data_IF_600789875356
#
_entry.id   IF_600789875356
#
_cell.length_a   1.000
_cell.length_b   1.000
_cell.length_c   1.000
_cell.angle_alpha   90.00
_cell.angle_beta   90.00
_cell.angle_gamma   90.00
#
_symmetry.space_group_name_H-M   'P 1'
#
loop_
_entity.id
_entity.type
_entity.pdbx_description
1 polymer ?
#
# COMPACT_ATOMS: atom_id res chain seq x y z
N UNK A 1 11.72 -21.83 24.15
CA UNK A 1 13.07 -20.87 24.29
C UNK A 1 12.78 -20.40 23.10
N UNK A 2 13.69 -21.00 22.21
CA UNK A 2 14.20 -19.78 20.95
C UNK A 2 12.92 -19.12 20.47
N UNK A 3 11.57 -19.38 20.39
CA UNK A 3 10.70 -19.35 20.23
C UNK A 3 10.06 -18.20 21.22
N UNK A 4 10.16 -18.19 22.44
CA UNK A 4 9.71 -17.28 23.07
C UNK A 4 10.46 -16.13 22.77
N UNK A 5 11.92 -16.15 23.01
CA UNK A 5 12.63 -15.21 22.90
C UNK A 5 13.01 -13.95 21.13
N UNK A 6 11.95 -15.04 20.82
CA UNK A 6 11.31 -14.28 19.49
C UNK A 6 9.92 -13.42 19.57
N UNK A 7 9.23 -14.09 20.36
CA UNK A 7 8.10 -13.42 20.64
C UNK A 7 8.49 -12.11 21.62
N UNK A 8 9.25 -12.38 22.57
CA UNK A 8 9.51 -10.96 23.74
C UNK A 8 10.35 -9.99 23.19
N UNK A 9 10.68 -10.48 21.61
CA UNK A 9 11.52 -9.66 20.43
C UNK A 9 11.45 -8.65 19.68
N UNK A 10 9.71 -9.10 19.21
CA UNK A 10 9.27 -8.77 17.91
C UNK A 10 7.99 -7.85 17.91
N UNK A 11 8.29 -7.46 19.06
CA UNK A 11 7.72 -5.56 19.35
C UNK A 11 7.46 -5.28 20.18
N UNK A 12 9.19 -4.56 20.11
CA UNK A 12 10.00 -3.66 20.88
C UNK A 12 9.05 -2.52 21.62
N UNK A 13 8.34 -2.34 21.45
CA UNK A 13 7.93 -0.42 21.74
C UNK A 13 6.42 -0.32 20.91
N UNK A 14 6.19 0.90 21.10
CA UNK A 14 4.59 1.41 19.75
C UNK A 14 4.88 1.47 18.70
N UNK A 15 4.04 1.27 18.48
CA UNK A 15 3.77 1.29 16.93
C UNK A 15 2.80 0.56 15.51
N UNK A 16 2.46 0.80 14.32
CA UNK A 16 2.28 -0.15 13.48
C UNK A 16 3.43 -1.63 13.52
N UNK A 17 2.69 -1.91 12.52
CA UNK A 17 3.51 -3.26 12.21
C UNK A 17 4.85 -2.57 11.53
N UNK A 18 5.97 -2.95 11.27
CA UNK A 18 7.39 -2.06 10.39
C UNK A 18 7.02 -2.60 9.54
N UNK A 19 6.51 -3.48 8.29
CA UNK A 19 7.10 -3.60 7.44
C UNK A 19 6.16 -3.04 6.72
N UNK A 20 6.17 -2.40 4.62
CA UNK A 20 4.97 -1.97 4.52
C UNK A 20 3.78 -2.88 4.44
N UNK A 21 2.83 -2.99 5.29
CA UNK A 21 1.50 -3.88 5.01
C UNK A 21 0.90 -2.57 5.18
N UNK A 22 -1.09 -3.38 5.40
CA UNK A 22 -1.86 -2.25 5.27
C UNK A 22 -2.01 -0.71 6.22
N UNK A 23 -1.46 -1.17 7.00
CA UNK A 23 -1.32 0.67 8.50
C UNK A 23 -0.49 1.28 7.46
N UNK A 24 0.54 1.01 7.46
CA UNK A 24 1.83 1.89 6.47
C UNK A 24 1.52 2.49 5.27
N UNK A 25 1.10 1.38 4.59
CA UNK A 25 0.97 1.60 3.04
C UNK A 25 -0.87 2.55 3.29
N UNK A 26 -1.40 2.58 4.33
CA UNK A 26 -2.51 3.60 4.53
C UNK A 26 -2.28 5.03 5.22
N UNK A 27 -1.01 4.63 5.33
CA UNK A 27 -0.58 6.21 6.20
C UNK A 27 0.52 7.31 5.50
N UNK A 28 0.73 6.23 4.68
CA UNK A 28 2.03 6.89 2.88
C UNK A 28 0.44 7.24 1.94
N UNK A 29 -0.47 7.05 1.64
CA UNK A 29 -1.41 7.02 1.13
C UNK A 29 -2.15 8.26 1.62
N UNK A 30 -2.83 8.24 3.07
CA UNK A 30 -3.39 9.55 3.57
C UNK A 30 -2.60 10.86 3.08
N UNK A 31 -1.07 10.50 3.55
CA UNK A 31 -0.25 11.54 2.80
C UNK A 31 -0.23 12.05 1.18
N UNK A 32 -0.30 11.19 0.62
CA UNK A 32 -0.41 11.34 -1.19
C UNK A 32 -1.89 11.95 -1.31
N UNK A 33 -2.89 11.36 -0.74
CA UNK A 33 -4.31 11.77 -0.68
C UNK A 33 -4.39 13.82 -0.32
N UNK A 34 -3.11 13.72 0.24
CA UNK A 34 -3.16 14.83 0.89
C UNK A 34 -4.26 15.48 2.15
N UNK A 35 -4.37 14.55 2.72
CA UNK A 35 -5.30 14.93 4.23
C UNK A 35 -4.60 14.94 5.21
N UNK A 36 -3.05 14.42 5.53
CA UNK A 36 -2.27 14.34 6.72
C UNK A 36 -1.11 15.75 6.05
N UNK A 37 -0.64 16.47 7.05
CA UNK A 37 0.39 16.88 7.10
C UNK A 37 2.35 16.17 5.81
N UNK A 38 2.83 17.07 5.62
CA UNK A 38 4.13 16.44 4.78
C UNK A 38 4.68 15.66 5.64
N UNK A 39 5.36 14.62 5.62
CA UNK A 39 6.25 13.61 5.87
C UNK A 39 5.36 12.79 7.25
N UNK A 40 4.42 13.02 6.97
CA UNK A 40 3.33 11.91 8.70
C UNK A 40 3.30 10.42 8.21
N UNK A 41 3.06 10.42 6.79
CA UNK A 41 2.95 8.75 6.33
C UNK A 41 4.13 7.58 6.73
N UNK A 42 5.52 8.17 6.38
CA UNK A 42 6.72 7.93 6.72
C UNK A 42 6.90 7.94 8.55
N UNK A 43 6.45 8.88 9.34
CA UNK A 43 7.12 9.33 10.52
C UNK A 43 7.17 8.19 11.34
N UNK A 44 8.09 7.60 12.45
CA UNK A 44 8.10 6.50 13.37
C UNK A 44 7.28 7.38 14.35
N UNK A 45 6.48 6.10 15.11
CA UNK A 45 5.76 6.51 16.07
C UNK A 45 6.82 7.10 17.29
N UNK A 46 8.09 6.58 17.81
CA UNK A 46 8.95 7.02 18.95
C UNK A 46 9.31 8.59 18.90
N UNK A 47 9.28 9.09 17.25
CA UNK A 47 10.03 9.96 16.64
C UNK A 47 9.61 11.50 17.54
N UNK A 48 10.50 12.30 17.75
CA UNK A 48 10.17 13.82 18.10
C UNK A 48 9.62 14.75 17.18
N UNK A 49 9.51 13.75 15.40
CA UNK A 49 8.91 14.22 14.64
C UNK A 49 7.15 14.18 14.71
N UNK A 50 7.25 13.25 14.92
CA UNK A 50 5.72 12.57 15.56
C UNK A 50 5.11 13.31 15.94
N UNK A 51 5.38 13.89 17.47
CA UNK A 51 5.38 14.40 18.64
C UNK A 51 4.69 16.25 17.75
N UNK A 52 5.82 16.43 17.08
CA UNK A 52 5.37 18.16 16.57
C UNK A 52 4.73 17.78 15.43
N UNK A 53 4.49 16.88 14.57
CA UNK A 53 3.30 16.84 13.61
C UNK A 53 1.90 16.78 14.13
N UNK A 54 1.74 15.78 15.15
CA UNK A 54 0.67 16.15 16.27
C UNK A 54 0.07 17.61 16.69
N UNK A 55 1.33 18.30 17.30
CA UNK A 55 0.82 19.40 17.61
C UNK A 55 0.29 20.56 15.98
N UNK A 56 1.12 20.44 15.20
CA UNK A 56 1.32 21.15 14.10
C UNK A 56 -0.37 20.74 13.22
N UNK A 57 -0.71 19.88 13.40
CA UNK A 57 -1.85 19.05 13.06
C UNK A 57 -3.06 19.79 13.90
N UNK A 58 -3.51 19.95 14.80
CA UNK A 58 -4.39 20.37 15.99
C UNK A 58 -4.08 22.43 15.49
N UNK A 59 -2.80 23.03 15.39
CA UNK A 59 -2.93 24.20 14.68
C UNK A 59 -3.59 24.20 13.18
N UNK A 60 -3.01 23.21 11.86
CA UNK A 60 -3.49 23.77 11.24
C UNK A 60 -5.30 23.28 11.05
N UNK A 61 -5.35 22.54 11.44
CA UNK A 61 -7.15 22.21 11.77
C UNK A 61 -7.68 23.36 11.96
N UNK A 62 -7.49 24.41 12.55
CA UNK A 62 -7.81 25.81 13.10
C UNK A 62 -8.38 26.72 12.01
N UNK A 63 -6.99 26.28 11.16
CA UNK A 63 -7.31 27.39 9.89
C UNK A 63 -7.76 26.45 8.37
N UNK A 64 -7.72 26.04 8.60
CA UNK A 64 -8.60 24.61 7.70
C UNK A 64 -10.15 24.83 8.00
N UNK A 65 -10.48 25.30 8.85
CA UNK A 65 -12.16 25.26 9.68
C UNK A 65 -12.05 26.87 9.02
N UNK A 66 -10.71 27.80 9.33
CA UNK A 66 -11.24 29.60 8.86
C UNK A 66 -11.45 29.39 7.23
N UNK A 67 -10.62 28.91 7.16
CA UNK A 67 -11.03 28.71 5.41
C UNK A 67 -12.27 28.66 4.48
N UNK A 68 -12.55 27.22 5.41
CA UNK A 68 -13.73 26.47 4.74
C UNK A 68 -13.27 25.10 4.17
N UNK A 69 -11.64 25.18 4.39
CA UNK A 69 -11.22 23.57 3.54
C UNK A 69 -11.96 22.40 3.88
N UNK A 70 -12.84 21.54 3.04
CA UNK A 70 -13.81 20.08 3.46
C UNK A 70 -12.59 19.07 2.85
N UNK A 71 -13.01 17.57 3.24
CA UNK A 71 -12.33 16.67 2.50
C UNK A 71 -12.23 16.83 1.28
N UNK A 72 -13.43 16.94 0.92
CA UNK A 72 -14.17 16.47 -0.53
C UNK A 72 -13.26 17.80 -1.63
N UNK A 73 -12.75 18.75 -1.12
CA UNK A 73 -12.18 19.68 -1.70
C UNK A 73 -11.07 18.73 -2.10
N UNK A 74 -10.15 17.93 -0.91
CA UNK A 74 -8.66 17.43 -1.20
C UNK A 74 -8.75 16.42 -2.05
N UNK A 75 -9.66 14.72 -1.54
CA UNK A 75 -9.85 14.23 -2.10
C UNK A 75 -10.70 13.74 -3.47
N UNK A 76 -10.51 14.76 -4.73
CA UNK A 76 -10.97 14.38 -5.69
C UNK A 76 -10.18 13.46 -6.71
N UNK A 77 -10.49 12.91 -7.97
CA UNK A 77 -10.41 12.45 -9.17
C UNK A 77 -8.62 12.47 -9.14
N UNK A 78 -7.76 13.52 -9.06
CA UNK A 78 -6.68 13.55 -9.24
C UNK A 78 -5.98 13.00 -8.18
N UNK A 79 -6.65 13.77 -6.44
CA UNK A 79 -6.30 12.78 -5.32
C UNK A 79 -5.79 11.57 -5.46
N UNK A 80 -7.10 10.68 -6.17
CA UNK A 80 -7.21 9.35 -6.33
C UNK A 80 -6.02 8.75 -7.12
N UNK A 81 -6.33 9.51 -8.39
CA UNK A 81 -4.99 8.86 -9.29
C UNK A 81 -3.90 8.91 -8.69
N UNK A 82 -3.25 10.59 -7.78
CA UNK A 82 -2.02 10.10 -7.62
C UNK A 82 -2.01 9.33 -6.23
N UNK A 83 -2.72 8.64 -5.62
CA UNK A 83 -2.71 7.54 -4.19
C UNK A 83 -2.14 6.74 -4.93
N UNK A 84 -2.90 6.00 -6.19
CA UNK A 84 -3.13 5.26 -7.30
C UNK A 84 -1.78 5.10 -7.87
N UNK A 85 -1.09 5.47 -7.96
CA UNK A 85 -0.01 5.70 -8.37
C UNK A 85 1.29 5.44 -7.43
N UNK A 86 1.04 6.28 -6.15
CA UNK A 86 2.11 5.86 -5.14
C UNK A 86 1.63 4.39 -4.77
N UNK A 87 1.05 3.73 -4.71
CA UNK A 87 0.44 2.41 -3.93
C UNK A 87 1.26 1.49 -4.70
N UNK A 88 1.27 2.00 -6.39
CA UNK A 88 1.81 1.46 -7.28
C UNK A 88 3.41 1.20 -6.89
N UNK A 89 4.12 2.76 -7.35
CA UNK A 89 5.54 3.19 -6.73
C UNK A 89 5.92 2.60 -5.37
N UNK A 90 5.32 2.32 -5.07
CA UNK A 90 5.33 1.62 -3.28
C UNK A 90 5.18 0.07 -3.23
N UNK A 91 4.72 -0.98 -4.08
CA UNK A 91 4.34 -1.71 -3.88
C UNK A 91 3.46 -2.34 -2.74
N UNK A 92 2.77 -1.55 -2.47
CA UNK A 92 1.84 -1.49 -1.26
C UNK A 92 0.93 -2.87 -0.97
N UNK A 93 0.14 -3.10 -0.10
CA UNK A 93 -0.57 -3.93 0.56
C UNK A 93 -2.26 -4.31 -0.63
N UNK A 94 -2.25 -5.35 -1.00
CA UNK A 94 -3.46 -5.47 -2.08
C UNK A 94 -4.77 -4.79 -1.05
N UNK A 95 -5.08 -5.02 0.26
CA UNK A 95 -6.00 -4.08 0.75
C UNK A 95 -6.02 -2.68 0.74
N UNK A 96 -5.06 -1.88 0.09
CA UNK A 96 -5.02 -0.41 -0.49
C UNK A 96 -6.57 -0.48 -1.66
N UNK A 97 -6.71 -1.39 -2.39
CA UNK A 97 -7.34 -1.17 -3.22
C UNK A 97 -8.73 -1.02 -2.33
N UNK A 98 -9.43 -2.31 -1.66
CA UNK A 98 -10.02 -2.07 -1.20
C UNK A 98 -10.84 -1.05 -0.09
N UNK A 99 -9.85 -0.11 -0.12
CA UNK A 99 -9.88 1.07 1.43
C UNK A 99 -10.21 2.27 0.46
N UNK A 100 -8.82 2.37 -0.62
CA UNK A 100 -9.14 3.63 -1.66
C UNK A 100 -11.00 3.51 -2.45
N UNK A 101 -11.30 2.51 -2.84
CA UNK A 101 -12.15 2.40 -3.34
C UNK A 101 -13.26 2.82 -2.31
N UNK A 102 -13.78 2.19 -1.08
CA UNK A 102 -14.44 2.72 0.04
C UNK A 102 -14.26 4.24 0.20
N UNK A 103 -13.05 4.59 0.01
CA UNK A 103 -12.81 6.15 0.33
C UNK A 103 -13.23 6.92 -0.58
N UNK A 104 -12.93 6.67 -2.10
CA UNK A 104 -13.50 6.99 -2.88
C UNK A 104 -15.17 7.42 -3.39
N UNK A 105 -15.82 6.41 -2.85
CA UNK A 105 -17.49 6.71 -2.78
C UNK A 105 -18.00 7.10 -1.91
N UNK A 106 -17.45 7.41 -0.42
CA UNK A 106 -17.80 8.63 0.15
C UNK A 106 -17.05 9.51 -0.13
N UNK A 107 -16.34 10.00 -0.82
CA UNK A 107 -16.17 11.40 -1.41
C UNK A 107 -16.39 11.33 -2.86
N UNK A 108 -17.38 10.70 -3.48
CA UNK A 108 -18.23 10.56 -4.61
C UNK A 108 -17.44 10.94 -5.64
N UNK A 109 -15.85 10.33 -5.39
CA UNK A 109 -15.15 9.98 -6.54
C UNK A 109 -15.60 8.79 -7.63
N UNK A 110 -15.52 8.83 -8.68
CA UNK A 110 -15.45 7.05 -9.53
C UNK A 110 -14.08 6.69 -9.60
N UNK A 111 -13.72 5.47 -8.75
CA UNK A 111 -12.37 4.69 -8.86
C UNK A 111 -12.91 3.72 -8.97
N UNK A 112 -12.16 3.10 -10.21
CA UNK A 112 -12.64 1.12 -10.26
C UNK A 112 -11.65 0.51 -10.41
N UNK A 113 -11.58 -0.84 -10.45
CA UNK A 113 -10.30 -1.35 -10.42
C UNK A 113 -9.58 -1.86 -11.89
N UNK A 114 -10.09 -1.00 -12.98
CA UNK A 114 -9.43 -0.42 -14.11
C UNK A 114 -8.59 0.12 -14.11
N UNK A 115 -8.86 1.10 -13.51
CA UNK A 115 -8.14 2.31 -12.67
C UNK A 115 -6.70 2.04 -12.64
N UNK A 116 -6.60 0.85 -11.44
CA UNK A 116 -5.44 0.51 -10.60
C UNK A 116 -4.80 -0.11 -11.88
N UNK A 117 -5.38 -1.37 -12.91
CA UNK A 117 -4.44 -1.95 -13.65
C UNK A 117 -3.99 -0.70 -14.96
N UNK A 118 -4.57 0.34 -15.65
CA UNK A 118 -3.92 1.08 -15.83
C UNK A 118 -3.12 1.93 -15.68
N UNK A 119 -3.21 2.51 -14.46
CA UNK A 119 -2.18 3.11 -13.79
C UNK A 119 -1.14 2.51 -13.34
N UNK A 120 -1.20 1.01 -12.87
CA UNK A 120 -0.16 0.14 -12.78
C UNK A 120 0.78 -0.31 -13.63
N UNK A 121 0.31 -0.04 -15.09
CA UNK A 121 1.11 -0.21 -16.38
C UNK A 121 1.80 0.67 -16.61
N UNK A 122 1.58 1.91 -15.96
CA UNK A 122 2.05 3.33 -16.31
C UNK A 122 2.94 3.43 -15.49
N UNK A 123 2.93 2.90 -14.30
CA UNK A 123 3.86 3.43 -12.86
C UNK A 123 5.22 2.37 -12.62
N UNK A 124 6.22 2.45 -12.49
CA UNK A 124 7.05 1.55 -12.41
C UNK A 124 7.21 1.43 -10.77
N UNK A 125 7.50 -0.20 -9.91
CA UNK A 125 7.39 0.62 -8.52
C UNK A 125 8.86 0.79 -8.07
N UNK A 126 9.13 1.68 -7.11
CA UNK A 126 10.00 2.05 -7.03
C UNK A 126 11.08 2.18 -5.40
N UNK A 127 10.00 1.66 -4.74
CA UNK A 127 10.22 1.30 -3.45
C UNK A 127 10.27 -0.39 -2.58
N UNK A 128 10.77 -1.09 -2.58
CA UNK A 128 10.95 -2.41 -2.16
C UNK A 128 11.01 -2.67 -0.43
N UNK A 129 9.75 -2.46 0.07
CA UNK A 129 10.52 -2.51 1.90
C UNK A 129 9.74 -4.39 2.11
N UNK A 130 9.85 -4.63 3.42
CA UNK A 130 9.07 -5.74 3.77
C UNK A 130 7.42 -5.81 3.71
N UNK A 131 6.95 -7.25 3.34
CA UNK A 131 7.69 -8.04 3.52
C UNK A 131 8.02 -9.02 1.46
N UNK A 132 7.82 -7.74 0.43
CA UNK A 132 8.12 -7.71 -0.41
C UNK A 132 9.93 -7.53 -1.26
N UNK A 133 10.19 -6.69 -0.29
CA UNK A 133 11.82 -6.36 -0.13
C UNK A 133 12.94 -6.19 1.22
N UNK A 134 13.84 -6.25 1.39
CA UNK A 134 14.47 -6.26 2.48
C UNK A 134 14.80 -5.04 3.29
N UNK A 135 14.34 -3.82 3.31
CA UNK A 135 14.28 -2.66 4.10
C UNK A 135 13.31 -2.46 4.19
N UNK A 136 12.75 -1.68 5.74
CA UNK A 136 11.92 -1.27 6.57
C UNK A 136 11.64 0.22 6.59
N UNK A 137 10.48 0.46 6.94
CA UNK A 137 9.60 1.83 6.98
C UNK A 137 10.92 2.99 7.46
N UNK A 138 11.70 2.88 8.74
CA UNK A 138 12.80 3.45 9.08
C UNK A 138 13.38 4.36 7.81
N UNK A 139 13.99 2.91 6.85
CA UNK A 139 15.39 3.24 5.48
C UNK A 139 13.50 4.04 4.76
N UNK A 140 12.83 4.12 4.56
CA UNK A 140 11.91 4.68 3.53
C UNK A 140 11.80 6.05 4.31
N UNK A 141 11.80 6.23 5.61
CA UNK A 141 11.03 7.89 5.92
C UNK A 141 12.81 8.81 6.12
N UNK A 142 13.99 7.62 6.29
CA UNK A 142 15.76 8.10 6.11
C UNK A 142 15.78 8.71 4.18
N UNK A 143 15.18 7.70 3.55
CA UNK A 143 15.40 8.08 2.51
C UNK A 143 14.69 9.45 1.89
N UNK A 144 13.89 10.23 2.77
CA UNK A 144 13.22 11.40 2.65
C UNK A 144 11.64 10.83 2.61
N UNK A 145 11.16 9.65 2.98
CA UNK A 145 9.87 9.62 2.63
C UNK A 145 8.79 9.59 1.59
N UNK A 146 7.69 9.82 1.95
CA UNK A 146 6.43 10.23 0.98
C UNK A 146 7.05 11.33 -0.02
N UNK A 147 7.18 12.59 0.39
CA UNK A 147 7.83 13.50 -0.42
C UNK A 147 8.96 13.41 -1.17
N UNK A 148 9.89 12.32 -0.82
CA UNK A 148 11.20 12.11 -1.71
C UNK A 148 10.82 11.47 -2.83
N UNK A 149 9.96 9.96 -2.44
CA UNK A 149 8.87 9.26 -3.13
C UNK A 149 7.77 10.23 -4.67
N UNK A 150 7.37 11.05 -4.31
CA UNK A 150 6.97 11.90 -5.01
C UNK A 150 7.45 12.58 -6.09
N UNK A 151 8.85 12.81 -5.66
CA UNK A 151 9.81 13.50 -6.33
C UNK A 151 10.23 13.01 -7.26
N UNK A 152 10.03 11.61 -7.10
CA UNK A 152 10.60 10.65 -8.65
C UNK A 152 9.61 10.64 -9.86
N UNK A 153 8.91 11.22 -9.65
CA UNK A 153 7.23 11.02 -10.49
C UNK A 153 6.56 12.58 -10.65
N UNK A 154 7.34 13.56 -10.52
CA UNK A 154 6.81 14.42 -10.02
C UNK A 154 5.63 15.23 -11.42
N UNK A 155 6.24 14.94 -12.31
CA UNK A 155 5.73 15.13 -13.88
C UNK A 155 4.68 14.32 -14.42
N UNK A 156 4.30 13.42 -13.41
CA UNK A 156 3.16 12.50 -13.48
C UNK A 156 1.84 13.03 -12.12
N UNK A 157 2.33 13.63 -11.56
CA UNK A 157 1.71 14.08 -10.56
C UNK A 157 0.52 15.39 -11.04
N UNK A 158 -0.61 15.19 -10.11
CA UNK A 158 -1.56 16.86 -10.87
C UNK A 158 -1.41 17.79 -9.91
N UNK A 159 -1.54 18.67 -10.27
CA UNK A 159 -1.80 20.24 -9.42
C UNK A 159 -2.57 20.38 -8.95
N UNK A 160 -2.45 20.35 -7.33
CA UNK A 160 -3.75 20.52 -6.28
C UNK A 160 -3.34 20.75 -4.91
N UNK A 161 -4.33 20.84 -4.21
CA UNK A 161 -3.92 21.44 -2.63
C UNK A 161 -3.50 20.20 -2.09
N UNK A 162 -3.36 20.31 -0.65
CA UNK A 162 -3.33 19.58 -0.06
C UNK A 162 -3.88 19.93 1.66
N UNK A 163 -3.65 19.62 2.65
CA UNK A 163 -4.11 20.33 3.75
C UNK A 163 -2.87 20.70 4.83
N UNK A 164 -1.83 20.60 3.90
CA UNK A 164 -0.71 21.56 4.90
C UNK A 164 -0.77 22.94 4.05
N UNK A 165 -1.41 23.18 3.34
CA UNK A 165 -1.51 24.77 2.69
C UNK A 165 -0.35 24.51 1.01
N UNK A 166 0.35 23.80 0.93
CA UNK A 166 1.28 23.32 -0.04
C UNK A 166 0.29 22.57 -1.32
N UNK A 167 0.66 22.90 -2.35
CA UNK A 167 0.45 21.91 -3.79
C UNK A 167 1.05 20.81 -3.83
N UNK A 168 0.93 19.25 -3.79
CA UNK A 168 1.14 18.17 -3.66
C UNK A 168 2.49 17.96 -4.93
N UNK A 169 2.46 19.06 -5.60
CA UNK A 169 4.10 19.38 -6.78
C UNK A 169 4.95 20.16 -5.96
N UNK A 170 4.46 21.38 -5.00
CA UNK A 170 5.50 21.72 -4.60
C UNK A 170 6.09 20.76 -3.25
N UNK A 171 5.48 20.13 -2.59
CA UNK A 171 5.93 19.41 -2.06
C UNK A 171 7.12 18.30 -2.76
N UNK A 172 6.70 17.50 -3.90
CA UNK A 172 7.56 17.16 -4.53
C UNK A 172 8.79 17.46 -5.46
N UNK A 173 9.09 18.79 -5.70
CA UNK A 173 9.51 19.89 -6.17
C UNK A 173 10.81 20.20 -4.97
N UNK A 174 10.30 20.60 -3.87
CA UNK A 174 10.71 20.86 -2.68
C UNK A 174 11.90 19.67 -1.98
N UNK A 175 11.36 18.35 -2.29
CA UNK A 175 11.72 16.99 -1.56
C UNK A 175 13.04 16.65 -1.86
N UNK A 176 14.37 16.23 -1.17
CA UNK A 176 15.56 15.91 -1.58
C UNK A 176 15.04 14.09 -1.28
N UNK A 177 15.71 12.98 -2.51
CA UNK A 177 16.14 11.78 -2.01
C UNK A 177 17.20 11.52 -1.30
N UNK A 178 17.55 11.24 -0.21
CA UNK A 178 18.62 11.17 0.18
C UNK A 178 19.09 9.56 0.12
N UNK A 179 18.32 8.67 -0.33
CA UNK A 179 18.69 7.58 -0.55
C UNK A 179 17.98 6.32 -1.96
N UNK A 180 18.75 6.70 -3.26
CA UNK A 180 18.16 6.07 -4.00
C UNK A 180 18.52 4.56 -4.02
N UNK A 181 19.03 4.12 -3.43
CA UNK A 181 18.91 2.59 -3.73
C UNK A 181 17.42 2.46 -2.73
N UNK A 182 16.97 2.68 -2.07
CA UNK A 182 15.69 2.82 -0.87
C UNK A 182 14.70 3.68 -1.64
N UNK A 183 14.73 4.74 -2.61
CA UNK A 183 13.56 5.39 -3.29
C UNK A 183 14.20 5.52 -5.03
N UNK A 184 14.01 3.97 -5.53
CA UNK A 184 14.75 3.97 -6.90
C UNK A 184 14.32 4.97 -8.02
N UNK A 185 15.09 5.61 -9.03
CA UNK A 185 14.69 6.91 -10.11
C UNK A 185 13.64 5.65 -11.20
N UNK A 186 12.99 6.32 -11.52
CA UNK A 186 11.93 5.94 -12.79
C UNK A 186 13.12 5.19 -13.76
N UNK A 187 14.53 5.54 -14.23
CA UNK A 187 15.22 4.44 -14.64
C UNK A 187 15.67 3.42 -14.47
N UNK A 188 15.80 2.85 -13.21
CA UNK A 188 16.23 1.75 -12.55
C UNK A 188 15.29 1.39 -11.41
N UNK A 189 14.18 1.04 -12.02
CA UNK A 189 13.28 0.47 -10.79
C UNK A 189 13.27 -0.76 -10.59
N UNK A 190 12.90 -1.49 -9.53
CA UNK A 190 12.99 -2.87 -9.20
C UNK A 190 12.03 -3.50 -9.76
N UNK A 191 10.75 -2.60 -10.41
CA UNK A 191 9.91 -3.43 -11.98
C UNK A 191 9.28 -2.50 -12.49
N UNK A 192 8.98 -2.50 -14.20
CA UNK A 192 8.64 -1.43 -15.13
C UNK A 192 7.11 -1.13 -14.84
N UNK A 193 6.48 -2.37 -14.21
CA UNK A 193 4.92 -1.92 -13.67
C UNK A 193 5.08 -2.38 -11.95
N UNK A 194 3.62 -1.54 -11.83
CA UNK A 194 3.39 -1.54 -10.35
C UNK A 194 3.31 -2.55 -9.16
N UNK A 195 3.66 -2.17 -8.08
CA UNK A 195 3.78 -3.29 -6.85
C UNK A 195 2.36 -4.06 -7.16
N UNK A 196 1.34 -3.77 -7.49
CA UNK A 196 0.35 -4.65 -7.45
C UNK A 196 -0.52 -4.82 -9.12
N UNK A 197 -1.26 -6.03 -9.65
CA UNK A 197 -1.67 -6.19 -10.49
C UNK A 197 -2.91 -6.67 -10.51
N UNK A 198 -4.03 -6.04 -11.30
CA UNK A 198 -5.51 -6.75 -11.31
C UNK A 198 -5.48 -7.58 -12.44
N UNK A 199 -5.84 -8.92 -11.56
CA UNK A 199 -6.29 -10.69 -12.71
C UNK A 199 -7.56 -10.07 -13.19
N UNK A 200 -8.03 -10.75 -14.47
CA UNK A 200 -9.08 -10.86 -14.69
C UNK A 200 -9.72 -12.29 -15.48
N UNK A 201 -10.79 -12.62 -15.78
CA UNK A 201 -11.19 -14.01 -16.43
C UNK A 201 -12.07 -14.88 -15.82
N UNK A 202 -12.10 -16.05 -16.64
CA UNK A 202 -13.50 -16.60 -16.19
C UNK A 202 -13.44 -16.67 -14.58
N UNK A 203 -12.46 -17.03 -13.82
CA UNK A 203 -12.69 -17.55 -12.36
C UNK A 203 -12.78 -16.16 -11.74
N UNK A 204 -11.92 -14.94 -12.07
CA UNK A 204 -12.72 -13.62 -11.44
C UNK A 204 -13.14 -12.61 -12.35
N UNK A 205 -14.27 -12.81 -12.94
CA UNK A 205 -15.09 -11.96 -14.06
C UNK A 205 -15.09 -10.51 -13.11
N UNK A 206 -15.23 -10.03 -12.36
CA UNK A 206 -15.05 -9.08 -11.54
C UNK A 206 -13.96 -8.09 -11.09
N UNK A 207 -12.69 -8.68 -11.42
CA UNK A 207 -11.61 -8.59 -10.71
C UNK A 207 -11.27 -9.46 -9.73
N UNK A 208 -9.71 -9.55 -9.95
CA UNK A 208 -9.14 -10.02 -8.58
C UNK A 208 -7.52 -8.84 -8.61
N UNK A 209 -7.07 -9.29 -7.07
CA UNK A 209 -5.74 -8.73 -6.65
C UNK A 209 -4.90 -9.52 -6.53
N UNK A 210 -3.48 -8.99 -6.94
CA UNK A 210 -2.41 -9.67 -6.62
C UNK A 210 -1.11 -8.49 -6.36
N UNK A 211 -0.36 -8.97 -4.95
CA UNK A 211 0.73 -8.31 -4.79
C UNK A 211 1.97 -8.44 -5.99
N UNK A 212 2.05 -7.97 -7.49
CA UNK A 212 2.75 -8.54 -8.40
C UNK A 212 4.22 -8.96 -7.86
N UNK A 213 4.85 -7.66 -6.38
CA UNK A 213 5.89 -7.07 -6.30
C UNK A 213 6.47 -8.18 -5.44
N UNK A 214 5.64 -9.63 -4.84
CA UNK A 214 6.14 -10.19 -4.03
C UNK A 214 6.01 -11.71 -4.70
N UNK A 215 5.30 -11.89 -5.91
CA UNK A 215 5.37 -12.97 -6.83
C UNK A 215 6.94 -12.89 -7.32
N UNK A 216 7.40 -14.61 -7.21
CA UNK A 216 8.25 -14.88 -7.94
C UNK A 216 8.68 -14.85 -9.36
N UNK A 217 9.02 -14.78 -10.51
CA UNK A 217 9.13 -14.73 -11.92
C UNK A 217 8.15 -16.01 -12.52
N UNK A 218 9.11 -17.19 -11.86
CA UNK A 218 8.71 -18.24 -12.29
C UNK A 218 7.25 -18.33 -11.68
N UNK A 219 6.54 -18.04 -10.87
CA UNK A 219 5.20 -18.04 -10.66
C UNK A 219 3.64 -17.27 -11.78
N UNK A 220 4.95 -16.26 -12.32
CA UNK A 220 3.89 -15.06 -13.00
C UNK A 220 3.03 -15.86 -13.71
N UNK A 221 3.47 -16.83 -14.77
CA UNK A 221 2.69 -17.74 -15.36
C UNK A 221 2.99 -19.12 -15.20
N UNK A 222 1.63 -19.77 -14.38
CA UNK A 222 1.44 -20.52 -13.58
C UNK A 222 0.05 -22.16 -14.08
N UNK A 223 0.99 -22.81 -14.18
CA UNK A 223 -0.79 -23.89 -14.63
C UNK A 223 -0.73 -25.51 -13.76
N UNK A 224 -1.90 -25.24 -13.02
CA UNK A 224 -1.92 -26.51 -12.32
C UNK A 224 -3.42 -27.17 -11.98
N UNK A 225 -3.38 -28.48 -11.13
CA UNK A 225 -4.46 -29.09 -11.22
C UNK A 225 -5.19 -28.46 -10.33
N UNK A 226 -6.40 -28.13 -10.14
CA UNK A 226 -6.89 -27.22 -8.51
C UNK A 226 -7.42 -27.98 -7.72
N UNK A 227 -6.84 -27.72 -6.51
CA UNK A 227 -7.48 -28.54 -5.11
C UNK A 227 -8.29 -27.68 -4.15
N UNK A 228 -8.86 -27.61 -4.79
CA UNK A 228 -10.39 -26.40 -3.56
C UNK A 228 -10.68 -26.82 -2.68
N UNK A 229 -10.77 -26.24 -1.86
CA UNK A 229 -11.14 -25.99 0.10
C UNK A 229 -12.46 -24.94 0.25
N UNK A 230 -13.20 -25.15 1.00
CA UNK A 230 -14.68 -24.57 1.08
C UNK A 230 -14.36 -23.62 2.49
N UNK A 231 -13.20 -24.14 3.02
CA UNK A 231 -12.75 -23.30 4.27
C UNK A 231 -11.38 -23.30 4.71
N UNK A 232 -10.37 -22.07 5.27
CA UNK A 232 -9.55 -21.98 5.41
C UNK A 232 -8.84 -23.34 6.37
N UNK A 233 -9.50 -23.41 7.46
CA UNK A 233 -8.96 -24.64 8.32
C UNK A 233 -9.01 -25.87 7.81
N UNK A 234 -9.55 -26.42 6.71
CA UNK A 234 -9.00 -27.81 5.85
C UNK A 234 -7.59 -27.56 4.84
N UNK A 235 -7.75 -26.55 4.18
CA UNK A 235 -6.74 -25.97 3.57
C UNK A 235 -5.37 -26.20 4.07
N UNK A 236 -5.43 -25.25 5.50
CA UNK A 236 -4.23 -25.92 6.14
C UNK A 236 -4.08 -26.71 6.75
N UNK A 237 -4.96 -27.79 7.02
CA UNK A 237 -5.08 -28.72 7.70
C UNK A 237 -4.05 -30.15 6.35
N UNK A 238 -4.99 -30.08 5.27
CA UNK A 238 -4.17 -30.42 4.32
C UNK A 238 -3.02 -30.25 3.80
N UNK A 239 -2.25 -28.70 3.88
CA UNK A 239 -0.81 -28.55 3.68
C UNK A 239 0.15 -28.95 5.14
N UNK A 240 -0.43 -29.08 5.80
CA UNK A 240 0.18 -29.35 7.23
C UNK A 240 0.18 -31.18 7.19
N UNK A 241 -0.83 -31.83 6.75
CA UNK A 241 -0.54 -33.20 6.53
C UNK A 241 -0.08 -33.41 5.17
N UNK A 242 0.71 -32.68 4.38
CA UNK A 242 1.77 -32.99 3.08
C UNK A 242 0.69 -33.75 2.20
N UNK A 243 -0.79 -33.35 2.09
CA UNK A 243 -1.61 -34.08 1.08
C UNK A 243 -1.73 -32.65 -0.23
N UNK A 244 -1.24 -32.03 -0.06
CA UNK A 244 -1.28 -30.42 -1.33
C UNK A 244 -0.02 -31.52 -1.71
N UNK A 245 0.45 -31.02 -3.06
CA UNK A 245 1.66 -31.38 -3.95
C UNK A 245 1.90 -30.46 -4.60
N UNK A 246 3.37 -30.04 -4.97
CA UNK A 246 4.39 -29.42 -6.06
C UNK A 246 3.12 -29.28 -7.15
N UNK A 247 2.81 -28.04 -8.10
CA UNK A 247 2.08 -28.04 -9.32
C UNK A 247 0.86 -27.85 -9.01
N UNK A 248 0.21 -28.52 -7.73
CA UNK A 248 -1.29 -27.93 -7.95
C UNK A 248 -1.63 -26.29 -7.53
N UNK A 249 -2.77 -25.72 -7.59
CA UNK A 249 -3.13 -24.78 -7.74
C UNK A 249 -4.11 -24.71 -6.27
N UNK A 250 -4.09 -24.26 -5.41
CA UNK A 250 -4.55 -24.08 -3.42
C UNK A 250 -5.68 -23.03 -3.86
N UNK A 251 -7.20 -23.82 -3.90
CA UNK A 251 -8.46 -22.78 -4.52
C UNK A 251 -9.23 -22.62 -3.13
N UNK A 252 -9.18 -21.81 -2.05
CA UNK A 252 -9.79 -21.60 -0.81
C UNK A 252 -11.21 -20.35 -1.29
N UNK A 253 -12.45 -20.87 -0.95
CA UNK A 253 -13.93 -20.57 -1.24
C UNK A 253 -14.15 -20.04 0.04
N UNK A 254 -15.60 -19.60 -0.08
CA UNK A 254 -16.15 -18.77 1.14
C UNK A 254 -15.55 -18.30 2.20
N UNK A 255 -14.39 -17.43 1.95
CA UNK A 255 -13.76 -16.73 2.63
C UNK A 255 -14.36 -15.22 2.20
N UNK A 256 -14.90 -14.66 1.09
CA UNK A 256 -14.91 -13.21 0.93
C UNK A 256 -15.94 -12.83 2.04
N UNK A 257 -16.40 -11.33 1.81
CA UNK A 257 -17.07 -10.17 2.54
C UNK A 257 -18.62 -11.45 3.77
N UNK A 258 -19.43 -12.19 2.73
CA UNK A 258 -20.46 -12.58 3.21
C UNK A 258 -20.13 -14.10 3.27
N UNK A 259 -19.53 -15.06 3.15
CA UNK A 259 -19.14 -16.60 3.20
C UNK A 259 -18.40 -16.64 3.88
N UNK A 260 -17.06 -15.29 4.53
CA UNK A 260 -16.81 -16.11 5.52
C UNK A 260 -16.82 -15.45 7.28
N UNK A 261 -18.04 -14.52 7.11
CA UNK A 261 -18.25 -13.14 6.88
C UNK A 261 -16.45 -12.45 7.13
N UNK A 262 -16.80 -11.13 6.49
CA UNK A 262 -15.83 -10.11 7.42
C UNK A 262 -14.63 -9.95 6.45
N UNK A 263 -14.43 -10.99 5.59
CA UNK A 263 -13.44 -11.14 4.39
C UNK A 263 -11.87 -11.15 5.48
N UNK A 264 -12.10 -12.38 6.43
CA UNK A 264 -11.01 -12.64 7.15
C UNK A 264 -9.78 -12.59 6.41
N UNK A 265 -8.27 -11.64 6.77
CA UNK A 265 -7.05 -12.07 6.14
C UNK A 265 -6.34 -13.36 7.01
N UNK A 266 -6.09 -14.29 5.34
CA UNK A 266 -5.17 -15.66 5.47
C UNK A 266 -3.77 -15.88 5.61
N UNK A 267 -3.33 -15.72 6.42
CA UNK A 267 -1.82 -15.88 7.03
C UNK A 267 -1.61 -17.42 6.84
N UNK A 268 -1.60 -18.14 6.96
CA UNK A 268 -1.49 -19.70 7.57
C UNK A 268 -1.41 -20.36 6.57
N UNK A 269 -2.12 -20.10 5.34
CA UNK A 269 -2.09 -21.18 4.12
C UNK A 269 -1.14 -20.80 3.14
N UNK A 270 0.01 -19.75 3.55
CA UNK A 270 0.84 -19.11 2.87
C UNK A 270 1.89 -19.91 2.69
#
# INVERSE_FOLDING_TARGET
EQLHSLEEEACPGVGSCQGLYTANTMDCLTEVLGMSLTGSGCALAISAKRKRLAYESGERIIDLIKENVLPRDIMNNQAFTDAVRADMALGGSSNTILHLLAIAQETKVSLSLDDFDRIGRETPHLVSLRPGGEYFMEDLEWAGGIPALLNRFNDFLFERSTVSGSSIKEIAQEAEVFNSEIIRSLDNPYHQEGGIAILTGSLAPQGAVVKQSAVSEKMKNFQGKARVFDNEEEAVKSIYEGRTREGEVIVIRYEGPQGGPGMKEMLSPT
#
